data_IF_741186148288
#
_entry.id   IF_741186148288
#
_cell.length_a   1.000
_cell.length_b   1.000
_cell.length_c   1.000
_cell.angle_alpha   90.00
_cell.angle_beta   90.00
_cell.angle_gamma   90.00
#
_symmetry.space_group_name_H-M   'P 1'
#
loop_
_entity.id
_entity.type
_entity.pdbx_description
1 polymer ?
#
# COMPACT_ATOMS: atom_id res chain seq x y z
N UNK A 1 18.55 22.93 12.89
CA UNK A 1 18.34 21.41 12.93
C UNK A 1 17.11 20.95 11.81
N UNK A 2 17.65 20.47 10.37
CA UNK A 2 16.92 19.72 9.85
C UNK A 2 16.22 18.42 9.99
N UNK A 3 14.85 19.14 10.46
CA UNK A 3 14.23 17.29 11.15
C UNK A 3 14.74 16.51 9.69
N UNK A 4 15.15 15.37 9.83
CA UNK A 4 15.40 14.47 8.59
C UNK A 4 13.99 13.63 8.52
N UNK A 5 13.43 14.01 7.14
CA UNK A 5 12.45 13.09 7.17
C UNK A 5 12.65 11.36 7.94
N UNK A 6 11.26 11.25 8.49
CA UNK A 6 11.26 9.73 9.26
C UNK A 6 11.18 8.90 8.01
N UNK A 7 12.24 8.05 8.13
CA UNK A 7 11.96 6.88 7.30
C UNK A 7 11.10 5.61 6.95
N UNK A 8 10.11 6.47 6.90
CA UNK A 8 8.82 5.98 6.53
C UNK A 8 8.85 4.76 5.76
N UNK A 9 9.49 3.67 6.21
CA UNK A 9 9.52 2.31 5.65
C UNK A 9 8.04 1.85 5.09
N UNK A 10 8.19 1.99 3.78
CA UNK A 10 6.60 1.42 2.66
C UNK A 10 6.85 0.78 2.54
N UNK A 11 6.04 0.20 3.95
CA UNK A 11 5.39 -1.30 3.96
C UNK A 11 4.51 -1.19 2.86
N UNK A 12 3.64 -0.27 1.90
CA UNK A 12 2.87 -0.76 1.85
C UNK A 12 2.68 -0.75 0.12
N UNK A 13 4.04 -0.61 -0.08
CA UNK A 13 3.98 -0.42 -1.64
C UNK A 13 3.65 0.85 -2.68
N UNK A 14 4.03 2.53 -2.09
CA UNK A 14 4.10 3.74 -2.47
C UNK A 14 2.89 4.29 -2.32
N UNK A 15 2.23 3.70 -1.15
CA UNK A 15 0.89 4.71 -0.75
C UNK A 15 1.21 5.03 1.27
N UNK A 16 1.66 6.57 1.27
CA UNK A 16 1.86 7.19 2.35
C UNK A 16 1.03 7.06 3.27
N UNK A 17 0.07 7.06 3.25
CA UNK A 17 -0.96 7.44 4.06
C UNK A 17 -1.67 5.73 4.66
N UNK A 18 -1.32 4.39 3.93
CA UNK A 18 -1.78 3.58 4.44
C UNK A 18 -0.26 2.94 4.83
N UNK A 19 1.21 3.30 4.93
CA UNK A 19 2.08 3.25 5.30
C UNK A 19 2.26 3.50 6.96
N UNK A 20 1.48 4.73 7.18
CA UNK A 20 1.73 5.73 8.65
C UNK A 20 0.44 4.80 9.14
N UNK A 21 -0.85 4.20 8.75
CA UNK A 21 -1.66 3.77 9.47
C UNK A 21 -1.32 2.59 9.61
N UNK A 22 -0.26 1.32 8.72
CA UNK A 22 -0.01 0.03 8.63
C UNK A 22 1.03 0.47 10.05
N UNK A 23 1.88 1.28 10.06
CA UNK A 23 2.81 1.34 11.23
C UNK A 23 2.10 1.98 12.55
N UNK A 24 1.09 2.69 12.76
CA UNK A 24 0.22 2.81 14.31
C UNK A 24 -0.31 1.32 14.30
N UNK A 25 -0.68 0.64 13.20
CA UNK A 25 -1.64 -1.04 13.66
C UNK A 25 -0.70 -1.79 13.84
N UNK A 26 0.88 -1.51 14.07
CA UNK A 26 1.94 -2.49 13.94
C UNK A 26 2.58 -2.35 15.82
N UNK A 27 2.57 -0.76 15.75
CA UNK A 27 2.48 -0.33 17.02
C UNK A 27 1.34 -0.84 18.05
N UNK A 28 -0.04 -1.03 17.64
CA UNK A 28 -1.07 -1.44 18.43
C UNK A 28 -0.79 -2.66 18.76
N UNK A 29 -0.41 -3.70 17.85
CA UNK A 29 0.07 -5.09 18.22
C UNK A 29 0.98 -5.80 18.69
N UNK A 30 2.10 -4.99 18.60
CA UNK A 30 3.21 -4.66 19.12
C UNK A 30 3.00 -5.06 20.80
N UNK A 31 2.25 -3.86 21.10
CA UNK A 31 1.82 -3.39 22.65
C UNK A 31 0.43 -4.31 23.09
N UNK A 32 -0.11 -5.27 22.46
CA UNK A 32 -0.97 -6.40 22.80
C UNK A 32 -0.49 -7.83 22.37
N UNK A 33 1.11 -7.52 22.10
CA UNK A 33 1.52 -9.30 22.07
C UNK A 33 2.27 -9.81 22.93
N UNK A 34 1.82 -10.71 23.43
CA UNK A 34 1.93 -11.75 24.99
C UNK A 34 3.36 -11.89 24.89
N UNK A 35 3.65 -12.85 23.75
CA UNK A 35 5.66 -13.57 23.63
C UNK A 35 6.45 -11.91 22.94
N UNK A 36 7.40 -12.36 23.77
CA UNK A 36 9.08 -11.47 23.42
C UNK A 36 9.46 -11.37 22.20
N UNK A 37 9.17 -12.73 21.63
CA UNK A 37 10.25 -13.26 20.05
C UNK A 37 9.04 -12.66 19.13
N UNK A 38 7.63 -12.42 19.05
CA UNK A 38 6.62 -11.77 18.64
C UNK A 38 6.98 -10.22 18.91
N UNK A 39 7.01 -9.36 19.83
CA UNK A 39 7.04 -8.84 19.63
C UNK A 39 8.77 -7.97 19.38
N UNK A 40 9.52 -8.82 19.50
CA UNK A 40 11.07 -8.26 19.29
C UNK A 40 10.79 -8.11 17.33
N UNK A 41 10.34 -9.71 16.36
CA UNK A 41 9.91 -9.36 15.16
C UNK A 41 8.92 -8.18 14.63
N UNK A 42 7.86 -8.04 15.39
CA UNK A 42 7.18 -6.44 14.96
C UNK A 42 8.40 -5.23 15.77
N UNK A 43 8.86 -5.37 16.37
CA UNK A 43 10.41 -4.03 16.52
C UNK A 43 11.20 -4.36 15.38
N UNK A 44 11.42 -5.46 14.63
CA UNK A 44 12.50 -5.41 13.36
C UNK A 44 11.44 -5.16 12.23
N UNK A 45 9.67 -5.38 12.12
CA UNK A 45 9.16 -4.61 10.84
C UNK A 45 9.27 -3.30 11.53
N UNK A 46 8.89 -2.90 12.34
CA UNK A 46 8.43 -1.35 12.47
C UNK A 46 10.10 -0.79 12.36
N UNK A 47 11.09 -1.19 12.43
CA UNK A 47 12.07 -0.33 12.10
C UNK A 47 12.75 -1.16 10.90
N UNK A 48 12.04 -1.32 10.02
CA UNK A 48 12.56 -1.57 8.80
C UNK A 48 13.43 -2.42 8.41
N UNK A 49 13.87 -3.02 9.72
CA UNK A 49 14.78 -4.19 9.57
C UNK A 49 14.64 -6.09 9.21
N UNK A 50 13.68 -5.97 9.10
CA UNK A 50 13.15 -7.24 8.23
C UNK A 50 11.06 -6.29 7.87
N UNK A 51 11.06 -7.58 6.81
CA UNK A 51 9.87 -7.26 5.84
C UNK A 51 8.72 -7.85 6.70
N UNK A 52 7.33 -7.09 6.28
CA UNK A 52 6.10 -7.91 6.80
C UNK A 52 6.07 -9.22 6.26
N UNK A 53 6.66 -9.06 5.03
CA UNK A 53 6.31 -10.71 4.42
C UNK A 53 7.32 -11.93 4.82
N UNK A 54 8.28 -11.51 5.58
CA UNK A 54 9.55 -12.34 6.03
C UNK A 54 8.63 -12.61 7.71
N UNK A 55 8.24 -11.72 8.14
CA UNK A 55 7.15 -12.39 9.46
C UNK A 55 6.27 -12.63 9.08
N UNK A 56 5.74 -12.98 7.84
CA UNK A 56 4.37 -13.50 7.55
C UNK A 56 4.71 -15.20 7.61
N UNK A 57 5.90 -15.61 7.24
CA UNK A 57 6.68 -16.50 7.23
C UNK A 57 7.50 -17.31 8.28
N UNK A 58 7.18 -17.04 9.72
CA UNK A 58 8.02 -16.59 10.66
C UNK A 58 6.85 -17.80 11.60
N UNK A 59 7.92 -18.88 12.57
CA UNK A 59 6.87 -19.63 13.84
C UNK A 59 5.88 -18.51 14.77
N UNK A 60 6.90 -17.28 14.56
CA UNK A 60 6.28 -16.34 16.12
C UNK A 60 4.41 -15.64 15.25
N UNK A 61 4.71 -15.83 13.85
CA UNK A 61 3.30 -15.77 12.76
C UNK A 61 2.41 -16.67 13.19
N UNK A 62 2.88 -17.92 12.73
CA UNK A 62 1.98 -19.40 12.99
C UNK A 62 1.29 -19.10 14.38
N UNK A 63 2.37 -19.08 15.30
CA UNK A 63 1.66 -19.75 16.92
C UNK A 63 0.45 -18.30 17.07
N UNK A 64 1.24 -17.14 16.35
CA UNK A 64 -0.22 -16.33 16.47
C UNK A 64 -1.81 -17.33 15.72
N UNK A 65 -1.26 -17.48 14.83
CA UNK A 65 -2.41 -18.01 13.74
C UNK A 65 -3.12 -18.94 14.46
N UNK A 66 -2.47 -19.77 15.23
CA UNK A 66 -2.87 -20.73 16.16
C UNK A 66 -3.87 -20.59 17.13
N UNK A 67 -3.68 -19.37 17.80
CA UNK A 67 -4.39 -18.81 18.69
C UNK A 67 -5.54 -18.41 18.06
N UNK A 68 -5.83 -17.63 17.18
CA UNK A 68 -6.90 -17.05 16.25
C UNK A 68 -7.49 -17.93 15.77
N UNK A 69 -6.81 -18.55 14.59
CA UNK A 69 -8.08 -19.52 13.57
C UNK A 69 -8.09 -20.85 14.68
N UNK A 70 -8.90 -20.19 15.23
CA UNK A 70 -9.56 -21.53 16.11
C UNK A 70 -10.72 -22.39 15.36
N UNK A 71 -10.74 -23.84 15.53
CA UNK A 71 -11.94 -24.55 14.76
C UNK A 71 -13.24 -23.77 14.61
N UNK A 72 -13.79 -23.03 15.55
CA UNK A 72 -15.05 -22.08 15.47
C UNK A 72 -15.30 -21.46 14.83
N UNK A 73 -13.73 -20.50 14.55
CA UNK A 73 -13.44 -19.29 13.54
C UNK A 73 -13.23 -20.02 12.12
N UNK A 74 -12.69 -21.11 12.13
CA UNK A 74 -12.59 -21.55 10.77
C UNK A 74 -14.28 -22.29 10.37
N UNK A 75 -14.81 -23.25 11.09
CA UNK A 75 -16.52 -23.68 10.37
C UNK A 75 -17.69 -22.14 10.22
N UNK A 76 -17.11 -21.01 11.01
CA UNK A 76 -17.77 -20.01 10.31
C UNK A 76 -17.50 -19.26 9.18
N UNK A 77 -16.23 -19.39 8.64
CA UNK A 77 -15.77 -18.91 7.79
C UNK A 77 -16.42 -19.46 6.92
N UNK A 78 -16.21 -20.84 6.58
CA UNK A 78 -16.83 -22.23 5.92
C UNK A 78 -18.24 -21.89 5.35
N UNK A 79 -19.33 -21.32 6.66
CA UNK A 79 -20.64 -21.36 6.34
C UNK A 79 -20.82 -19.95 5.83
N UNK A 80 -19.76 -19.04 5.59
CA UNK A 80 -20.41 -17.50 4.64
C UNK A 80 -21.43 -18.44 3.36
N UNK A 81 -22.21 -17.38 3.37
CA UNK A 81 -22.78 -17.66 1.67
C UNK A 81 -21.93 -16.84 0.86
N UNK A 82 -22.28 -16.92 -0.18
CA UNK A 82 -21.64 -15.61 -1.48
C UNK A 82 -21.95 -14.52 -1.58
N UNK A 83 -23.00 -14.05 -0.76
CA UNK A 83 -23.55 -12.64 -0.56
C UNK A 83 -22.71 -12.08 0.01
N UNK A 84 -22.87 -12.48 1.77
CA UNK A 84 -22.67 -12.48 2.84
C UNK A 84 -20.59 -11.83 3.14
N UNK A 85 -19.95 -12.88 1.65
CA UNK A 85 -18.53 -12.71 1.46
C UNK A 85 -18.45 -11.45 0.72
N UNK A 86 -19.46 -11.04 -0.37
CA UNK A 86 -19.26 -9.78 -1.59
C UNK A 86 -19.70 -9.10 -0.59
N UNK A 87 -20.72 -8.83 0.61
CA UNK A 87 -20.71 -8.05 1.20
C UNK A 87 -19.68 -7.49 2.68
N UNK A 88 -18.76 -8.19 2.77
CA UNK A 88 -17.76 -8.15 3.75
C UNK A 88 -16.56 -7.35 3.07
N UNK A 89 -16.28 -8.12 1.68
CA UNK A 89 -15.67 -7.38 0.76
C UNK A 89 -16.04 -5.91 0.22
N UNK A 90 -17.06 -5.37 0.25
CA UNK A 90 -17.62 -4.09 -0.24
C UNK A 90 -17.26 -3.14 1.26
N UNK A 91 -17.02 -4.14 2.55
CA UNK A 91 -17.04 -3.16 3.65
C UNK A 91 -15.54 -3.22 3.71
N UNK A 92 -14.90 -4.16 3.45
CA UNK A 92 -13.42 -3.74 3.86
C UNK A 92 -12.60 -2.79 2.36
N UNK A 93 -13.16 -2.75 1.00
CA UNK A 93 -13.29 -1.53 0.02
C UNK A 93 -13.47 -0.49 0.83
N UNK A 94 -14.31 0.05 1.31
CA UNK A 94 -14.80 1.00 1.96
C UNK A 94 -14.25 2.08 2.97
N UNK A 95 -13.84 0.87 3.98
CA UNK A 95 -12.92 1.04 4.74
C UNK A 95 -11.36 0.77 4.43
N UNK A 96 -10.86 0.06 3.83
CA UNK A 96 -9.36 0.97 3.13
C UNK A 96 -9.72 2.43 2.14
N UNK A 97 -10.62 2.61 1.69
CA UNK A 97 -10.73 3.62 1.03
C UNK A 97 -10.57 5.00 1.81
N UNK A 98 -11.55 5.22 3.18
CA UNK A 98 -11.39 5.68 4.48
C UNK A 98 -10.17 6.38 4.88
N UNK A 99 -9.04 5.25 4.84
CA UNK A 99 -7.98 4.90 5.22
C UNK A 99 -6.88 5.70 4.24
N UNK A 100 -6.95 5.58 3.12
CA UNK A 100 -6.31 6.41 2.06
C UNK A 100 -6.84 7.80 1.79
N UNK A 101 -7.92 8.22 1.84
CA UNK A 101 -7.96 9.48 2.10
C UNK A 101 -6.88 10.26 3.05
N UNK A 102 -6.06 11.25 3.01
CA UNK A 102 -5.66 11.91 3.92
C UNK A 102 -6.94 12.39 4.74
N UNK A 103 -6.91 11.83 6.26
CA UNK A 103 -7.87 12.09 7.37
C UNK A 103 -7.15 13.50 7.82
N UNK A 104 -7.61 14.59 7.11
CA UNK A 104 -7.78 15.64 8.09
C UNK A 104 -7.70 15.71 9.25
N UNK A 105 -7.06 15.64 10.40
CA UNK A 105 -7.41 15.28 11.36
C UNK A 105 -8.23 15.99 11.81
N UNK A 106 -9.17 16.09 12.91
CA UNK A 106 -9.89 16.61 13.22
C UNK A 106 -9.21 17.62 14.46
N UNK A 107 -8.86 19.27 14.06
CA UNK A 107 -8.59 20.09 14.35
C UNK A 107 -9.02 20.54 15.91
N UNK A 108 -8.32 19.95 16.39
CA UNK A 108 -8.20 20.05 17.71
C UNK A 108 -6.42 21.20 18.04
N UNK A 109 -7.35 22.74 17.77
CA UNK A 109 -6.42 23.71 18.36
C UNK A 109 -5.10 23.87 18.23
N UNK A 110 -4.65 24.60 17.36
CA UNK A 110 -3.49 25.54 17.28
C UNK A 110 -4.09 26.91 16.28
N UNK A 111 -4.08 28.41 16.42
CA UNK A 111 -4.61 28.93 15.62
C UNK A 111 -3.54 29.27 15.05
N UNK A 112 -3.60 29.73 14.00
CA UNK A 112 -3.00 30.55 12.70
C UNK A 112 -1.72 31.06 12.57
N UNK A 113 -0.50 30.78 11.41
CA UNK A 113 -0.11 31.81 10.40
C UNK A 113 -0.56 31.30 9.32
N UNK A 114 -0.85 31.70 8.20
CA UNK A 114 -0.86 32.36 7.25
C UNK A 114 0.45 32.85 6.97
N UNK A 115 1.26 31.90 6.09
CA UNK A 115 2.18 33.02 5.13
C UNK A 115 2.38 32.56 3.74
N UNK A 116 2.13 33.57 2.86
CA UNK A 116 1.89 33.45 1.33
C UNK A 116 2.87 32.43 1.18
N UNK A 117 2.49 31.49 0.12
CA UNK A 117 3.80 30.85 -0.83
C UNK A 117 3.23 31.13 -2.08
N UNK A 118 4.42 31.69 -2.68
CA UNK A 118 4.47 32.58 -4.08
C UNK A 118 4.40 31.08 -5.34
N UNK A 119 3.37 31.66 -6.44
CA UNK A 119 3.35 30.52 -7.41
C UNK A 119 5.27 30.18 -8.00
N UNK A 120 5.16 28.59 -7.74
CA UNK A 120 6.58 27.66 -8.11
C UNK A 120 5.79 27.71 -10.13
N UNK A 121 7.20 28.28 -10.71
CA UNK A 121 6.92 27.92 -12.21
C UNK A 121 7.24 26.77 -12.78
N UNK A 122 6.90 26.01 -14.14
CA UNK A 122 6.45 25.05 -14.86
C UNK A 122 8.03 24.50 -15.09
N UNK A 123 8.26 22.89 -14.22
CA UNK A 123 9.25 22.02 -14.11
C UNK A 123 9.42 21.40 -15.74
N UNK A 124 10.20 21.66 -16.04
CA UNK A 124 10.98 20.79 -17.50
C UNK A 124 11.02 19.67 -17.13
N UNK A 125 10.59 18.66 -18.65
CA UNK A 125 10.76 16.94 -18.42
C UNK A 125 12.48 16.47 -18.39
N UNK A 126 12.76 15.80 -17.45
CA UNK A 126 14.00 15.38 -16.95
C UNK A 126 14.49 14.73 -18.41
N UNK A 127 15.25 14.17 -18.76
CA UNK A 127 15.90 13.26 -19.77
C UNK A 127 16.38 12.29 -19.45
N UNK A 128 15.67 11.34 -19.10
CA UNK A 128 16.32 9.99 -18.57
C UNK A 128 17.68 9.09 -19.73
N UNK A 129 18.70 9.68 -18.67
CA UNK A 129 19.80 8.88 -19.23
C UNK A 129 20.12 7.28 -19.00
N UNK A 130 19.83 6.85 -20.10
CA UNK A 130 19.78 5.30 -20.31
C UNK A 130 21.18 5.08 -20.58
N UNK A 131 21.52 3.93 -19.14
CA UNK A 131 23.06 3.46 -19.57
C UNK A 131 23.33 2.25 -20.54
N UNK A 132 23.93 2.05 -21.21
CA UNK A 132 24.48 0.58 -22.24
C UNK A 132 24.65 -0.29 -21.58
N UNK A 133 24.32 -1.31 -21.83
CA UNK A 133 24.71 -2.96 -21.16
C UNK A 133 23.75 -3.62 -20.31
N UNK A 134 22.71 -2.82 -19.61
CA UNK A 134 22.35 -3.43 -18.16
C UNK A 134 20.75 -4.01 -19.04
N UNK A 135 20.27 -3.92 -20.19
CA UNK A 135 19.15 -4.54 -20.47
C UNK A 135 19.05 -5.60 -20.37
N UNK A 136 18.56 -6.77 -20.45
CA UNK A 136 18.03 -8.22 -20.76
C UNK A 136 17.28 -8.34 -22.42
N UNK A 137 18.20 -9.16 -23.01
CA UNK A 137 18.03 -9.32 -24.76
C UNK A 137 16.32 -8.92 -24.95
N UNK A 138 15.58 -9.83 -24.33
CA UNK A 138 13.88 -9.90 -24.94
C UNK A 138 13.20 -8.23 -24.31
N UNK A 139 14.23 -7.37 -23.59
CA UNK A 139 13.13 -6.22 -23.10
C UNK A 139 12.65 -5.57 -24.26
N UNK A 140 13.19 -5.67 -25.39
CA UNK A 140 13.12 -4.85 -26.84
C UNK A 140 11.72 -4.82 -27.46
N UNK A 141 11.74 -6.75 -27.39
CA UNK A 141 10.75 -7.38 -28.40
C UNK A 141 9.48 -6.80 -28.35
N UNK A 142 8.73 -5.88 -28.30
CA UNK A 142 7.02 -5.72 -28.52
C UNK A 142 7.02 -6.56 -29.22
N UNK A 143 6.33 -8.14 -28.68
CA UNK A 143 5.50 -8.98 -29.60
C UNK A 143 3.62 -8.70 -29.45
N UNK A 144 3.59 -7.79 -30.58
CA UNK A 144 2.92 -7.32 -31.46
C UNK A 144 1.70 -8.10 -31.64
N UNK A 145 0.55 -8.18 -31.43
CA UNK A 145 -0.53 -9.41 -32.02
C UNK A 145 -0.76 -8.84 -33.14
N UNK A 146 -1.45 -9.95 -34.28
CA UNK A 146 -1.47 -9.24 -35.66
C UNK A 146 -3.07 -8.38 -35.50
N UNK A 147 -3.83 -8.73 -34.41
CA UNK A 147 -5.21 -8.53 -34.15
C UNK A 147 -5.19 -7.34 -33.03
N UNK A 148 -6.20 -6.03 -33.11
CA UNK A 148 -5.81 -5.36 -32.47
C UNK A 148 -6.68 -5.92 -30.59
N UNK A 149 -6.01 -5.91 -29.70
CA UNK A 149 -6.34 -6.00 -28.53
C UNK A 149 -7.51 -5.20 -28.02
N UNK A 150 -8.19 -5.83 -26.56
CA UNK A 150 -9.69 -4.95 -26.45
C UNK A 150 -8.37 -3.61 -25.96
N UNK A 151 -7.83 -3.59 -25.34
CA UNK A 151 -7.10 -2.02 -24.98
C UNK A 151 -6.85 -1.31 -26.09
N UNK A 152 -6.26 -1.75 -27.24
CA UNK A 152 -6.10 -0.84 -28.19
C UNK A 152 -7.47 -0.79 -29.18
N UNK A 153 -8.36 -0.91 -28.85
CA UNK A 153 -10.13 -0.84 -28.92
C UNK A 153 -10.26 0.60 -28.26
N UNK A 154 -9.54 0.10 -27.27
CA UNK A 154 -10.54 1.46 -26.05
C UNK A 154 -9.66 2.50 -26.15
N UNK A 155 -8.32 2.51 -26.55
CA UNK A 155 -7.71 3.90 -26.36
C UNK A 155 -8.06 4.62 -27.92
N UNK A 156 -8.73 3.32 -28.89
CA UNK A 156 -8.58 4.32 -30.07
C UNK A 156 -10.03 5.16 -30.18
N UNK A 157 -11.20 4.48 -29.74
CA UNK A 157 -12.58 4.72 -29.36
C UNK A 157 -11.94 6.00 -28.37
N UNK A 158 -11.39 6.47 -27.46
CA UNK A 158 -11.08 7.45 -27.05
C UNK A 158 -10.47 8.67 -27.68
N UNK A 159 -9.03 8.26 -28.45
CA UNK A 159 -9.14 9.39 -29.74
C UNK A 159 -9.57 9.33 -30.45
N UNK A 160 -10.95 9.05 -30.64
CA UNK A 160 -12.01 9.66 -31.87
C UNK A 160 -12.80 10.24 -31.09
N UNK A 161 -12.89 9.73 -29.74
CA UNK A 161 -13.62 10.86 -29.28
C UNK A 161 -13.52 11.94 -28.80
N UNK A 162 -12.22 12.66 -28.98
CA UNK A 162 -11.02 13.30 -28.49
C UNK A 162 -10.41 13.26 -26.67
N UNK A 163 -10.72 12.38 -25.98
CA UNK A 163 -10.27 12.20 -25.08
C UNK A 163 -8.65 12.32 -24.56
N UNK A 164 -8.20 11.69 -25.82
CA UNK A 164 -7.21 11.46 -25.78
C UNK A 164 -5.99 12.30 -26.54
N UNK A 165 -5.36 13.14 -26.43
CA UNK A 165 -4.62 13.36 -27.57
C UNK A 165 -3.23 12.87 -27.90
#
# INVERSE_FOLDING_TARGET
>A
MPQQPDPTYDVAGADLGASRQLRKSLEALRSAATGPEVRKQLDDVIAGRASMREFGTSDAFAGILDRVLTPQAMNKLSSLSPSELEAMAEQGRAEQARLREPTAIAADAVPAQVAPREPRGPETPQTVQLHPGTRKPNREQVVTPDEPDEDDLYFQERRQRGWLV
#
